data_IF_234797467317
#
_entry.id   IF_234797467317
#
_cell.length_a   1.000
_cell.length_b   1.000
_cell.length_c   1.000
_cell.angle_alpha   90.00
_cell.angle_beta   90.00
_cell.angle_gamma   90.00
#
_symmetry.space_group_name_H-M   'P 1'
#
loop_
_entity.id
_entity.type
_entity.pdbx_description
1 polymer ?
#
# COMPACT_ATOMS: atom_id res chain seq x y z
N UNK A 1 -18.56 39.73 0.96
CA UNK A 1 -19.67 39.08 0.19
C UNK A 1 -18.96 37.90 -0.64
N UNK A 2 -18.25 37.34 -0.20
CA UNK A 2 -16.86 36.96 -1.42
C UNK A 2 -16.46 35.29 -1.18
N UNK A 3 -17.31 34.42 -0.01
CA UNK A 3 -17.09 33.39 0.52
C UNK A 3 -17.99 31.81 0.26
N UNK A 4 -19.05 31.98 -0.71
CA UNK A 4 -20.18 31.08 -1.19
C UNK A 4 -19.76 30.54 -2.44
N UNK A 5 -19.01 30.82 -3.06
CA UNK A 5 -18.76 30.26 -4.20
C UNK A 5 -17.98 29.71 -4.61
N UNK A 6 -17.44 29.01 -3.50
CA UNK A 6 -16.12 27.61 -3.67
C UNK A 6 -16.67 26.21 -3.27
N UNK A 7 -18.44 26.28 -2.69
CA UNK A 7 -18.84 24.59 -2.51
C UNK A 7 -19.59 23.87 -4.08
N UNK A 8 -19.86 24.91 -4.43
CA UNK A 8 -20.13 24.10 -5.89
C UNK A 8 -19.50 23.33 -6.92
N UNK A 9 -18.44 23.96 -6.93
CA UNK A 9 -17.38 23.27 -7.96
C UNK A 9 -17.55 21.48 -7.69
N UNK A 10 -17.36 21.73 -6.36
CA UNK A 10 -16.53 20.16 -5.66
C UNK A 10 -17.78 18.99 -5.74
N UNK A 11 -19.37 19.33 -6.17
CA UNK A 11 -20.65 18.94 -6.11
C UNK A 11 -20.46 18.42 -7.80
N UNK A 12 -19.64 18.99 -8.59
CA UNK A 12 -20.25 18.50 -9.97
C UNK A 12 -19.13 17.70 -10.72
N UNK A 13 -17.95 17.38 -10.01
CA UNK A 13 -16.84 16.61 -10.13
C UNK A 13 -17.32 15.03 -9.89
N UNK A 14 -18.24 15.08 -8.93
CA UNK A 14 -18.68 13.64 -7.95
C UNK A 14 -19.76 13.36 -9.10
N UNK A 15 -20.69 13.68 -10.22
CA UNK A 15 -21.71 13.11 -11.11
C UNK A 15 -21.02 12.87 -12.26
N UNK A 16 -20.16 13.12 -12.23
CA UNK A 16 -19.27 12.46 -13.94
C UNK A 16 -19.04 10.92 -13.66
N UNK A 17 -18.71 10.05 -12.93
CA UNK A 17 -18.18 8.83 -12.81
C UNK A 17 -19.37 8.25 -12.75
N UNK A 18 -20.60 8.17 -13.20
CA UNK A 18 -21.67 7.37 -12.81
C UNK A 18 -22.47 6.54 -14.24
N UNK A 19 -21.49 7.24 -15.77
CA UNK A 19 -22.51 6.74 -16.35
C UNK A 19 -21.36 6.34 -17.59
N UNK A 20 -20.61 5.62 -17.71
CA UNK A 20 -19.22 4.96 -18.06
C UNK A 20 -19.69 3.86 -18.71
N UNK A 21 -20.54 3.55 -20.07
CA UNK A 21 -20.73 2.33 -20.24
C UNK A 21 -20.07 0.69 -19.78
N UNK A 22 -20.89 0.44 -18.63
CA UNK A 22 -20.24 -0.84 -18.03
C UNK A 22 -20.10 -1.89 -19.18
N UNK A 23 -18.74 -1.78 -19.44
CA UNK A 23 -18.22 -3.14 -20.54
C UNK A 23 -18.21 -3.97 -19.22
N UNK A 24 -18.75 -4.66 -18.41
CA UNK A 24 -18.54 -5.73 -17.49
C UNK A 24 -17.68 -6.41 -18.38
N UNK A 25 -16.59 -6.57 -17.38
CA UNK A 25 -15.76 -7.54 -18.04
C UNK A 25 -16.05 -9.08 -17.85
N UNK A 26 -16.35 -9.66 -19.23
CA UNK A 26 -16.53 -10.90 -19.28
C UNK A 26 -15.72 -11.57 -18.27
N UNK A 27 -16.87 -11.71 -16.88
CA UNK A 27 -16.26 -12.42 -16.08
C UNK A 27 -16.17 -14.06 -16.48
N UNK A 28 -14.82 -14.31 -16.39
CA UNK A 28 -14.12 -15.67 -16.46
C UNK A 28 -15.14 -16.55 -15.38
N UNK A 29 -15.84 -17.53 -15.46
CA UNK A 29 -16.18 -18.56 -14.50
C UNK A 29 -15.17 -19.62 -14.52
N UNK A 30 -14.24 -19.37 -13.14
CA UNK A 30 -12.85 -20.46 -13.24
C UNK A 30 -13.96 -21.70 -13.13
N UNK A 31 -14.65 -21.78 -12.17
CA UNK A 31 -15.66 -22.90 -11.89
C UNK A 31 -16.40 -23.55 -13.30
N UNK A 32 -16.78 -22.58 -13.97
CA UNK A 32 -17.35 -23.44 -14.91
C UNK A 32 -16.48 -23.56 -16.36
N UNK A 33 -14.99 -22.89 -16.39
CA UNK A 33 -14.37 -23.49 -16.72
C UNK A 33 -13.03 -24.76 -16.50
N UNK A 34 -13.30 -24.89 -14.96
CA UNK A 34 -12.26 -26.00 -14.61
C UNK A 34 -13.41 -27.21 -14.58
N UNK A 35 -14.48 -27.08 -14.85
CA UNK A 35 -15.75 -28.01 -15.17
C UNK A 35 -15.45 -28.27 -16.41
N UNK A 36 -15.82 -27.68 -17.40
CA UNK A 36 -15.51 -27.82 -19.02
C UNK A 36 -14.09 -28.68 -19.41
N UNK A 37 -13.39 -28.63 -18.71
CA UNK A 37 -11.74 -29.18 -19.05
C UNK A 37 -12.06 -30.48 -18.19
N UNK A 38 -12.32 -30.42 -17.11
CA UNK A 38 -12.58 -31.98 -16.45
C UNK A 38 -13.04 -32.99 -17.17
N UNK A 39 -14.48 -32.39 -17.88
CA UNK A 39 -15.24 -33.09 -18.81
C UNK A 39 -14.50 -33.58 -19.82
N UNK A 40 -13.82 -32.49 -20.77
CA UNK A 40 -13.08 -32.79 -21.62
C UNK A 40 -11.94 -33.72 -21.69
N UNK A 41 -11.28 -34.40 -20.47
CA UNK A 41 -10.33 -35.01 -20.18
C UNK A 41 -10.52 -36.63 -21.08
N UNK A 42 -9.50 -36.87 -21.48
CA UNK A 42 -9.55 -38.30 -22.02
C UNK A 42 -10.47 -39.59 -21.51
N UNK A 43 -10.22 -40.04 -20.35
CA UNK A 43 -10.55 -40.75 -19.13
C UNK A 43 -11.96 -40.65 -18.53
N UNK A 44 -12.66 -39.18 -18.88
CA UNK A 44 -14.03 -38.95 -18.77
C UNK A 44 -14.89 -39.29 -20.02
N UNK A 45 -14.41 -39.37 -21.30
CA UNK A 45 -15.24 -39.19 -22.25
C UNK A 45 -16.42 -40.56 -22.34
N UNK A 46 -16.11 -41.66 -21.93
CA UNK A 46 -17.17 -42.83 -21.82
C UNK A 46 -18.01 -42.64 -20.71
N UNK A 47 -17.97 -42.14 -19.53
CA UNK A 47 -18.77 -41.70 -18.54
C UNK A 47 -19.45 -40.70 -19.10
N UNK A 48 -18.95 -39.40 -19.34
CA UNK A 48 -19.82 -38.17 -19.90
C UNK A 48 -20.65 -38.62 -20.70
N UNK A 49 -20.26 -39.83 -21.84
CA UNK A 49 -21.52 -40.28 -23.15
C UNK A 49 -22.35 -41.01 -22.35
N UNK A 50 -22.30 -42.14 -21.16
CA UNK A 50 -22.91 -43.11 -20.45
C UNK A 50 -23.85 -42.11 -19.20
N UNK A 51 -23.59 -40.94 -19.26
CA UNK A 51 -24.14 -39.41 -18.36
C UNK A 51 -25.10 -39.27 -19.74
N UNK A 52 -24.70 -38.84 -20.54
CA UNK A 52 -26.04 -37.94 -21.72
C UNK A 52 -26.86 -38.88 -22.01
N UNK A 53 -26.60 -40.12 -22.19
CA UNK A 53 -27.35 -41.25 -22.75
C UNK A 53 -28.70 -41.17 -21.59
N UNK A 54 -28.28 -41.68 -20.34
CA UNK A 54 -28.91 -41.84 -18.82
C UNK A 54 -29.55 -40.63 -18.72
N UNK A 55 -29.29 -39.35 -19.42
CA UNK A 55 -30.41 -38.03 -19.13
C UNK A 55 -31.48 -38.37 -20.11
N UNK A 56 -30.96 -38.79 -21.03
CA UNK A 56 -31.73 -39.31 -22.43
C UNK A 56 -31.89 -37.48 -23.62
N UNK A 57 -30.40 -37.22 -23.14
CA UNK A 57 -29.83 -36.16 -23.77
C UNK A 57 -29.15 -36.41 -25.24
N UNK A 58 -28.70 -37.58 -25.35
CA UNK A 58 -28.27 -38.17 -26.82
C UNK A 58 -28.50 -39.92 -26.50
N UNK A 59 -29.15 -40.44 -27.69
CA UNK A 59 -28.52 -41.71 -28.00
C UNK A 59 -27.57 -42.26 -27.85
N UNK A 60 -27.02 -43.75 -27.85
CA UNK A 60 -25.88 -44.16 -28.49
C UNK A 60 -25.10 -43.98 -30.06
N UNK A 61 -24.58 -43.25 -30.19
CA UNK A 61 -24.02 -43.61 -31.36
C UNK A 61 -23.09 -44.84 -31.90
N UNK A 62 -22.05 -44.71 -33.18
CA UNK A 62 -21.11 -45.35 -33.44
C UNK A 62 -20.04 -45.38 -32.69
N UNK A 63 -18.70 -46.44 -32.73
CA UNK A 63 -17.74 -46.36 -32.18
C UNK A 63 -16.64 -45.23 -32.32
N UNK A 64 -16.44 -44.47 -32.98
CA UNK A 64 -15.67 -43.50 -33.29
C UNK A 64 -16.78 -42.01 -32.62
N UNK A 65 -18.13 -42.35 -33.20
CA UNK A 65 -19.49 -41.16 -33.03
C UNK A 65 -19.91 -41.62 -31.80
N UNK A 66 -20.37 -41.94 -30.10
CA UNK A 66 -20.51 -42.51 -29.47
C UNK A 66 -21.78 -41.57 -29.01
N UNK A 67 -22.70 -40.73 -29.16
CA UNK A 67 -23.34 -39.74 -29.18
C UNK A 67 -24.20 -39.71 -30.61
N UNK A 68 -25.22 -40.00 -30.65
CA UNK A 68 -26.43 -40.09 -31.47
C UNK A 68 -27.21 -38.74 -31.18
N UNK A 69 -27.68 -37.80 -31.95
CA UNK A 69 -28.61 -36.51 -31.60
C UNK A 69 -29.79 -36.30 -32.79
N UNK A 70 -30.68 -37.05 -33.13
CA UNK A 70 -31.56 -36.33 -34.55
C UNK A 70 -31.13 -37.02 -35.39
N UNK A 71 -30.68 -38.72 -35.04
CA UNK A 71 -30.55 -39.40 -36.32
C UNK A 71 -29.19 -39.28 -36.58
N UNK A 72 -28.32 -38.70 -36.16
CA UNK A 72 -26.76 -37.93 -36.76
C UNK A 72 -25.81 -38.47 -35.99
N UNK A 73 -24.74 -38.78 -35.78
CA UNK A 73 -23.86 -39.14 -34.93
C UNK A 73 -22.81 -37.90 -34.54
N UNK A 74 -21.93 -37.92 -33.35
CA UNK A 74 -21.23 -36.83 -33.02
C UNK A 74 -20.07 -37.24 -32.35
N UNK A 75 -19.00 -36.96 -32.53
CA UNK A 75 -17.84 -36.93 -31.32
C UNK A 75 -18.37 -36.22 -30.17
N UNK A 76 -17.84 -35.97 -29.01
CA UNK A 76 -17.73 -35.27 -27.82
C UNK A 76 -17.40 -34.21 -28.12
N UNK A 77 -16.32 -33.69 -29.07
CA UNK A 77 -15.86 -32.32 -29.22
C UNK A 77 -16.99 -31.40 -30.25
N UNK A 78 -17.44 -32.01 -30.95
CA UNK A 78 -18.39 -32.14 -32.22
C UNK A 78 -19.84 -31.58 -31.48
N UNK A 79 -20.12 -32.72 -30.46
CA UNK A 79 -21.24 -32.39 -30.05
C UNK A 79 -21.39 -31.53 -28.89
N UNK A 80 -20.14 -31.07 -27.95
CA UNK A 80 -20.43 -29.68 -27.30
C UNK A 80 -20.69 -28.54 -27.97
N UNK A 81 -20.14 -28.40 -29.59
CA UNK A 81 -20.37 -27.04 -30.08
C UNK A 81 -21.46 -27.46 -30.62
N UNK A 82 -21.83 -27.72 -31.10
CA UNK A 82 -23.53 -28.05 -31.79
C UNK A 82 -25.00 -27.95 -30.67
N UNK A 83 -24.53 -28.52 -29.58
CA UNK A 83 -25.03 -28.28 -28.20
C UNK A 83 -24.55 -28.17 -26.77
N UNK A 84 -23.74 -27.13 -26.78
CA UNK A 84 -23.41 -26.50 -25.55
C UNK A 84 -24.28 -26.84 -24.46
N UNK A 85 -25.71 -27.00 -24.36
CA UNK A 85 -26.27 -26.86 -22.71
C UNK A 85 -26.48 -27.62 -22.21
N UNK A 86 -26.55 -29.05 -23.59
CA UNK A 86 -26.84 -30.54 -23.17
C UNK A 86 -25.49 -30.96 -22.39
N UNK A 87 -24.49 -30.54 -23.07
CA UNK A 87 -23.21 -30.94 -22.72
C UNK A 87 -22.70 -30.50 -21.19
N UNK A 88 -23.15 -28.93 -21.42
CA UNK A 88 -23.52 -28.22 -19.70
C UNK A 88 -24.38 -29.58 -18.83
N UNK A 89 -25.16 -29.76 -18.87
CA UNK A 89 -26.00 -30.77 -18.29
C UNK A 89 -25.51 -32.13 -17.87
N UNK A 90 -25.07 -32.79 -18.99
CA UNK A 90 -24.51 -34.48 -19.07
C UNK A 90 -23.11 -33.97 -17.96
N UNK A 91 -22.50 -32.84 -18.05
CA UNK A 91 -20.77 -33.08 -17.59
C UNK A 91 -21.47 -32.23 -16.11
N UNK A 92 -22.57 -31.79 -15.81
CA UNK A 92 -23.03 -31.12 -14.42
C UNK A 92 -22.98 -32.30 -13.42
N UNK A 93 -23.92 -33.63 -14.62
CA UNK A 93 -24.05 -34.69 -13.80
C UNK A 93 -23.26 -35.38 -13.21
N UNK A 94 -22.43 -35.71 -14.42
CA UNK A 94 -20.67 -36.43 -14.44
C UNK A 94 -20.32 -35.81 -12.85
N UNK A 95 -19.66 -34.59 -12.92
CA UNK A 95 -19.58 -33.86 -11.51
C UNK A 95 -20.11 -34.50 -10.86
N UNK A 96 -21.61 -34.11 -10.45
CA UNK A 96 -22.08 -34.64 -9.37
C UNK A 96 -21.65 -36.02 -8.87
N UNK A 97 -22.34 -37.09 -9.59
CA UNK A 97 -21.75 -38.42 -9.62
C UNK A 97 -21.05 -38.60 -9.10
N UNK A 98 -19.77 -38.12 -9.54
CA UNK A 98 -17.93 -38.38 -8.76
C UNK A 98 -17.98 -37.91 -7.90
N UNK A 99 -18.74 -36.20 -7.58
CA UNK A 99 -18.48 -36.39 -6.59
C UNK A 99 -19.41 -36.27 -4.95
N UNK A 100 -20.16 -37.56 -5.20
CA UNK A 100 -21.13 -38.03 -4.29
C UNK A 100 -19.87 -38.84 -3.50
N UNK A 101 -19.62 -38.39 -2.04
CA UNK A 101 -18.85 -39.27 -1.37
C UNK A 101 -19.45 -40.54 -1.43
N UNK A 102 -19.20 -41.50 -1.83
CA UNK A 102 -19.51 -42.78 -0.34
C UNK A 102 -20.23 -42.75 0.60
N UNK A 103 -21.47 -42.72 0.87
CA UNK A 103 -22.21 -42.28 2.30
C UNK A 103 -21.22 -43.08 3.72
N UNK A 104 -20.21 -42.32 3.66
CA UNK A 104 -20.18 -42.80 5.22
C UNK A 104 -20.47 -41.38 5.94
N UNK A 105 -22.18 -41.85 6.58
CA UNK A 105 -22.09 -40.24 7.45
C UNK A 105 -21.95 -39.64 8.54
N UNK A 106 -20.48 -39.62 8.56
CA UNK A 106 -19.66 -38.44 9.62
C UNK A 106 -19.56 -37.42 9.76
N UNK A 107 -20.72 -36.76 11.00
CA UNK A 107 -20.44 -35.60 11.42
C UNK A 107 -19.45 -34.34 10.65
N UNK A 108 -18.01 -34.86 10.70
CA UNK A 108 -16.68 -34.60 10.04
C UNK A 108 -17.07 -33.99 8.60
N UNK A 109 -18.19 -34.84 7.72
CA UNK A 109 -17.85 -33.92 6.40
C UNK A 109 -18.81 -32.72 6.42
N UNK A 110 -19.92 -32.14 6.73
CA UNK A 110 -20.98 -31.11 6.83
C UNK A 110 -19.94 -29.95 7.82
N UNK A 111 -19.86 -30.44 8.58
CA UNK A 111 -18.11 -29.06 9.03
C UNK A 111 -17.41 -28.83 8.07
N UNK A 112 -16.59 -29.56 7.33
CA UNK A 112 -15.55 -29.56 6.32
C UNK A 112 -16.45 -28.19 4.79
N UNK A 113 -17.80 -29.16 4.48
CA UNK A 113 -17.98 -28.04 3.59
C UNK A 113 -18.59 -26.28 4.04
N UNK A 114 -19.03 -26.37 5.51
CA UNK A 114 -19.43 -25.30 5.75
C UNK A 114 -17.77 -24.30 5.85
N UNK A 115 -17.00 -25.33 6.64
CA UNK A 115 -15.94 -24.36 6.95
C UNK A 115 -15.55 -23.78 5.47
N UNK A 116 -14.89 -24.55 4.33
CA UNK A 116 -14.46 -24.03 3.15
C UNK A 116 -15.46 -23.12 2.76
N UNK A 117 -16.83 -23.12 2.70
CA UNK A 117 -17.24 -22.27 2.20
C UNK A 117 -17.35 -20.54 3.47
N UNK A 118 -16.50 -20.68 4.47
CA UNK A 118 -16.47 -19.76 5.31
C UNK A 118 -14.95 -19.16 4.75
N UNK A 119 -13.87 -20.04 4.20
CA UNK A 119 -12.68 -19.24 3.98
C UNK A 119 -12.55 -18.21 3.12
N UNK A 120 -13.49 -18.11 1.87
CA UNK A 120 -13.57 -16.99 1.08
C UNK A 120 -13.89 -15.59 1.46
N UNK A 121 -14.73 -15.67 2.95
CA UNK A 121 -15.41 -14.71 3.50
C UNK A 121 -14.46 -14.47 4.53
N UNK A 122 -13.59 -15.07 5.46
CA UNK A 122 -12.59 -14.67 6.59
C UNK A 122 -11.46 -14.12 5.87
N UNK A 123 -10.93 -14.38 4.78
CA UNK A 123 -9.93 -13.99 3.65
C UNK A 123 -10.23 -12.65 2.84
N UNK A 124 -11.27 -12.59 2.34
CA UNK A 124 -12.07 -10.96 1.95
C UNK A 124 -11.76 -9.89 3.62
N UNK A 125 -12.40 -10.78 4.47
CA UNK A 125 -12.25 -9.73 5.66
C UNK A 125 -10.56 -9.65 6.28
N UNK A 126 -9.71 -10.58 6.56
CA UNK A 126 -8.33 -10.36 6.34
C UNK A 126 -8.10 -9.72 5.88
N UNK A 127 -8.33 -9.22 4.33
CA UNK A 127 -7.50 -8.45 3.28
C UNK A 127 -7.88 -7.48 3.46
N UNK A 128 -9.39 -6.85 3.72
CA UNK A 128 -9.92 -5.54 4.25
C UNK A 128 -9.34 -4.45 5.70
N UNK A 129 -9.66 -5.52 6.86
CA UNK A 129 -9.13 -5.16 7.81
C UNK A 129 -7.18 -4.87 7.92
N UNK A 130 -6.78 -5.83 6.34
CA UNK A 130 -5.09 -5.37 6.54
C UNK A 130 -4.85 -4.20 5.80
N UNK A 131 -5.84 -3.95 4.69
CA UNK A 131 -5.29 -2.75 4.09
C UNK A 131 -6.14 -1.30 4.90
N UNK A 132 -7.46 -1.79 5.87
CA UNK A 132 -7.19 -1.04 6.35
C UNK A 132 -6.28 -0.32 7.50
N UNK A 133 -5.55 -1.09 8.02
CA UNK A 133 -4.28 -0.68 8.90
C UNK A 133 -3.26 -0.39 8.03
N UNK A 134 -3.04 -0.99 6.91
CA UNK A 134 -1.88 -0.33 6.28
C UNK A 134 -2.04 1.48 5.85
N UNK A 135 -3.45 1.68 5.24
CA UNK A 135 -3.63 2.87 4.83
C UNK A 135 -3.39 4.35 6.14
N UNK A 136 -4.16 3.66 7.44
CA UNK A 136 -3.93 4.16 8.38
C UNK A 136 -2.68 4.48 8.90
N UNK A 137 -1.77 3.48 8.71
CA UNK A 137 -0.68 3.77 9.15
C UNK A 137 0.53 4.54 8.22
N UNK A 138 0.17 4.22 7.13
CA UNK A 138 0.56 5.53 5.83
C UNK A 138 0.16 6.43 6.34
N UNK A 139 -0.75 7.10 6.21
CA UNK A 139 -1.38 8.35 6.94
C UNK A 139 -1.04 9.01 7.90
N UNK A 140 -0.70 8.17 9.09
CA UNK A 140 -0.14 8.54 10.15
C UNK A 140 1.52 8.69 9.81
N UNK A 141 2.06 8.19 9.11
CA UNK A 141 3.78 8.09 9.17
C UNK A 141 3.43 9.31 8.28
N UNK A 142 2.66 9.99 7.21
CA UNK A 142 2.85 10.76 6.22
C UNK A 142 2.62 12.18 7.26
N UNK A 143 1.90 12.64 7.74
CA UNK A 143 1.56 13.81 8.94
C UNK A 143 2.86 14.00 9.81
N UNK A 144 3.18 12.42 10.77
CA UNK A 144 4.69 12.54 10.87
C UNK A 144 5.82 13.49 10.44
N UNK A 145 5.85 13.09 8.94
CA UNK A 145 7.14 13.47 8.40
C UNK A 145 6.49 14.73 7.71
N UNK A 146 5.92 15.25 7.79
CA UNK A 146 5.12 16.76 7.43
C UNK A 146 5.32 17.37 8.75
N UNK A 147 4.98 17.13 9.88
CA UNK A 147 5.04 18.13 11.12
C UNK A 147 6.68 17.85 11.47
N UNK A 148 7.70 16.70 11.43
CA UNK A 148 9.00 16.94 11.41
C UNK A 148 9.65 18.25 10.31
N UNK A 149 9.03 17.87 9.63
CA UNK A 149 9.49 18.74 7.97
C UNK A 149 9.45 20.04 8.41
N UNK A 150 7.94 20.36 8.59
CA UNK A 150 7.57 22.02 9.31
C UNK A 150 9.07 22.52 10.22
N UNK A 151 8.46 21.18 11.40
CA UNK A 151 9.43 22.21 12.52
C UNK A 151 11.09 22.31 12.41
N UNK A 152 11.73 21.63 11.35
CA UNK A 152 12.95 21.74 10.81
C UNK A 152 13.59 22.76 10.01
N UNK A 153 12.31 22.98 8.90
CA UNK A 153 12.47 24.31 8.08
C UNK A 153 12.31 25.42 8.91
N UNK A 154 11.56 25.72 9.88
CA UNK A 154 10.85 26.44 10.99
C UNK A 154 12.26 26.67 11.86
N UNK A 155 12.87 25.79 12.38
CA UNK A 155 14.65 26.37 12.96
C UNK A 155 15.32 26.90 12.13
N UNK A 156 15.67 26.13 11.07
CA UNK A 156 16.24 26.09 9.79
C UNK A 156 16.25 28.25 9.19
N UNK A 157 15.50 28.15 9.26
CA UNK A 157 14.57 29.60 9.00
C UNK A 157 15.10 30.37 9.78
N UNK A 158 14.64 30.35 11.41
CA UNK A 158 14.97 31.39 12.54
C UNK A 158 16.56 31.40 12.85
N UNK A 159 17.03 30.25 12.67
CA UNK A 159 18.70 30.58 12.42
C UNK A 159 19.05 31.67 11.35
N UNK A 160 19.06 30.81 10.50
CA UNK A 160 19.26 31.96 9.47
C UNK A 160 18.84 33.71 9.17
N UNK A 161 17.80 33.84 9.75
CA UNK A 161 17.10 35.22 10.02
C UNK A 161 17.89 35.62 10.89
N UNK A 162 18.40 35.02 12.08
CA UNK A 162 19.02 35.51 13.49
C UNK A 162 20.71 35.82 12.59
N UNK A 163 20.89 34.93 11.98
CA UNK A 163 22.77 35.31 11.02
C UNK A 163 22.28 36.41 10.16
N UNK A 164 21.54 35.88 9.47
CA UNK A 164 21.61 37.19 8.47
C UNK A 164 21.02 38.96 9.42
N UNK A 165 20.10 38.71 10.12
CA UNK A 165 20.15 40.02 11.03
C UNK A 165 21.36 40.63 11.81
N UNK A 166 22.21 39.88 12.33
CA UNK A 166 23.65 39.87 13.00
C UNK A 166 24.67 40.51 12.07
N UNK A 167 24.51 39.99 10.71
CA UNK A 167 25.59 40.63 9.77
C UNK A 167 24.82 42.33 9.23
N UNK A 168 23.56 42.48 9.72
CA UNK A 168 22.50 43.53 9.91
C UNK A 168 22.91 44.77 10.42
N UNK A 169 23.31 44.09 11.45
CA UNK A 169 24.04 44.85 13.12
C UNK A 169 23.05 45.09 13.75
N UNK A 170 21.77 44.20 13.62
CA UNK A 170 20.21 44.05 14.69
C UNK A 170 20.45 43.26 16.29
N UNK A 171 21.97 43.00 16.45
CA UNK A 171 22.39 42.79 17.84
C UNK A 171 21.48 41.29 18.29
N UNK A 172 21.42 40.76 19.56
CA UNK A 172 20.80 39.60 19.87
C UNK A 172 19.43 39.55 20.56
N UNK A 173 18.92 40.97 19.97
CA UNK A 173 16.99 40.87 19.82
C UNK A 173 17.12 39.28 18.80
N UNK A 174 17.32 38.91 18.21
CA UNK A 174 16.72 38.08 17.19
C UNK A 174 16.97 36.59 17.89
N UNK A 175 17.56 36.60 18.72
CA UNK A 175 18.02 35.13 19.55
C UNK A 175 16.63 34.41 19.97
N UNK A 176 16.03 35.19 20.96
CA UNK A 176 14.54 34.95 20.97
C UNK A 176 13.62 34.38 19.95
N UNK A 177 13.40 34.72 18.80
CA UNK A 177 12.94 33.54 18.08
C UNK A 177 13.31 32.58 17.51
N UNK A 178 14.78 32.00 17.87
CA UNK A 178 14.97 30.76 17.75
C UNK A 178 13.68 29.85 18.38
N UNK A 179 14.22 29.90 19.87
CA UNK A 179 13.55 29.14 20.98
C UNK A 179 12.62 28.10 20.70
N UNK A 180 11.44 28.88 20.04
CA UNK A 180 10.32 28.28 19.99
C UNK A 180 10.18 27.13 18.75
N UNK A 181 10.96 27.65 17.65
CA UNK A 181 11.16 26.64 16.39
C UNK A 181 12.10 25.43 17.01
N UNK A 182 13.73 25.71 17.98
CA UNK A 182 14.22 24.89 18.25
C UNK A 182 13.14 23.51 19.62
N UNK A 183 12.38 24.63 20.59
CA UNK A 183 11.92 23.38 21.41
C UNK A 183 10.80 22.54 20.74
N UNK A 184 10.04 22.94 19.49
CA UNK A 184 9.55 22.33 18.97
C UNK A 184 10.16 20.92 17.80
N UNK A 185 11.03 21.27 17.58
CA UNK A 185 12.22 20.41 16.73
C UNK A 185 12.62 19.61 17.62
N UNK A 186 12.98 19.78 18.64
CA UNK A 186 13.65 19.19 19.67
C UNK A 186 12.41 18.08 20.70
N UNK A 187 11.68 18.30 20.44
CA UNK A 187 10.18 17.35 21.19
C UNK A 187 9.50 16.36 19.77
N UNK A 188 9.83 16.95 18.88
CA UNK A 188 9.63 15.88 17.57
C UNK A 188 10.42 14.81 17.14
N UNK A 189 11.88 15.56 17.51
CA UNK A 189 13.00 14.44 17.22
C UNK A 189 12.93 13.55 18.70
N UNK A 190 12.29 14.05 19.61
CA UNK A 190 12.32 13.05 21.33
C UNK A 190 11.07 11.98 21.42
N UNK A 191 10.03 12.51 20.84
CA UNK A 191 9.05 12.07 19.89
C UNK A 191 9.36 10.51 19.19
N UNK A 192 9.77 11.09 18.47
CA UNK A 192 10.51 9.78 17.41
C UNK A 192 11.62 8.90 17.66
N UNK A 193 12.33 9.45 18.65
CA UNK A 193 13.67 8.79 19.37
C UNK A 193 12.87 7.69 20.19
N UNK A 194 12.04 7.65 20.93
CA UNK A 194 11.04 6.88 21.66
C UNK A 194 10.24 5.97 20.94
N UNK A 195 9.74 6.15 19.51
CA UNK A 195 8.92 5.32 18.68
C UNK A 195 10.34 4.64 18.03
N UNK A 196 11.27 4.92 17.63
CA UNK A 196 12.31 4.63 16.62
C UNK A 196 13.90 4.36 17.13
N UNK A 197 14.00 3.75 18.15
CA UNK A 197 14.60 3.25 19.44
C UNK A 197 16.37 3.46 18.81
N UNK A 198 16.19 2.56 17.37
CA UNK A 198 17.65 2.25 16.64
C UNK A 198 17.94 3.20 15.77
N UNK A 199 17.27 4.44 15.59
CA UNK A 199 17.28 5.17 14.54
C UNK A 199 18.83 6.26 14.88
N UNK A 200 19.21 6.12 15.92
CA UNK A 200 20.50 6.91 16.64
C UNK A 200 20.30 8.31 16.77
N UNK A 201 18.81 8.73 16.79
CA UNK A 201 18.15 10.27 16.96
C UNK A 201 18.99 10.55 17.60
N UNK A 202 19.68 10.40 19.37
CA UNK A 202 20.53 10.89 19.98
C UNK A 202 21.41 12.08 19.38
N UNK A 203 22.24 11.71 18.58
CA UNK A 203 23.64 12.24 18.24
C UNK A 203 22.63 13.27 17.23
N UNK A 204 22.08 13.38 16.38
CA UNK A 204 20.95 14.81 15.74
C UNK A 204 20.72 15.33 17.02
N UNK A 205 19.90 15.00 17.95
CA UNK A 205 19.21 15.67 18.77
C UNK A 205 20.58 16.51 19.47
N UNK A 206 21.99 15.94 19.93
CA UNK A 206 23.18 16.49 21.04
C UNK A 206 23.67 17.72 19.55
N UNK A 207 23.77 17.17 18.03
CA UNK A 207 24.13 18.16 17.44
C UNK A 207 23.52 19.19 16.77
N UNK A 208 21.91 19.05 17.01
CA UNK A 208 21.18 20.86 16.85
C UNK A 208 21.75 20.96 18.21
N UNK A 209 21.43 21.23 19.36
CA UNK A 209 21.92 21.16 20.35
C UNK A 209 23.24 21.96 20.62
N UNK A 210 24.13 21.65 20.48
CA UNK A 210 25.45 22.60 19.99
C UNK A 210 26.06 22.99 18.98
N UNK A 211 24.67 23.04 17.68
CA UNK A 211 24.87 24.54 16.82
C UNK A 211 24.12 25.23 17.55
N UNK A 212 22.98 25.43 18.09
CA UNK A 212 22.39 26.15 18.37
C UNK A 212 22.94 27.00 20.01
N UNK A 213 23.59 26.13 20.60
CA UNK A 213 24.44 26.85 21.52
C UNK A 213 25.60 27.56 20.99
N UNK A 214 26.52 27.14 20.03
CA UNK A 214 27.64 27.79 19.08
C UNK A 214 27.49 29.32 18.40
N UNK A 215 25.82 29.36 18.14
CA UNK A 215 25.36 30.29 17.36
C UNK A 215 25.07 31.46 18.59
N UNK A 216 24.41 31.00 19.71
CA UNK A 216 24.15 31.92 20.94
C UNK A 216 25.54 32.53 21.25
N UNK A 217 26.44 31.49 21.87
CA UNK A 217 27.93 31.75 22.72
C UNK A 217 28.78 32.71 21.80
N UNK A 218 28.39 32.49 19.92
CA UNK A 218 29.25 33.19 19.58
C UNK A 218 29.90 34.69 19.88
N UNK A 219 30.95 34.86 19.98
CA UNK A 219 32.19 36.24 20.39
C UNK A 219 31.81 36.86 18.49
N UNK A 220 30.68 37.48 18.67
CA UNK A 220 30.98 38.11 16.81
C UNK A 220 31.69 39.25 16.52
N UNK A 221 32.80 39.33 15.96
CA UNK A 221 33.24 40.22 15.82
C UNK A 221 32.87 41.46 15.04
N UNK A 222 33.37 42.28 15.55
CA UNK A 222 33.05 43.90 14.82
C UNK A 222 33.91 44.27 13.47
N UNK A 223 34.79 43.36 13.26
CA UNK A 223 35.41 43.24 11.70
C UNK A 223 34.47 42.54 10.60
N UNK A 224 33.88 43.27 9.60
CA UNK A 224 33.07 42.72 8.76
C UNK A 224 33.01 41.28 8.11
N UNK A 225 34.45 41.47 7.87
CA UNK A 225 35.19 40.03 7.11
C UNK A 225 35.04 39.00 7.78
N UNK A 226 35.53 39.11 9.16
CA UNK A 226 35.07 38.38 9.97
C UNK A 226 33.45 37.52 10.38
N UNK A 227 32.99 38.93 10.40
CA UNK A 227 31.67 38.67 10.81
C UNK A 227 30.92 37.69 9.63
N UNK A 228 31.68 38.13 8.66
CA UNK A 228 30.83 37.16 6.93
C UNK A 228 31.42 35.54 7.18
N UNK A 229 32.21 35.54 7.42
CA UNK A 229 33.19 34.25 7.40
C UNK A 229 32.27 33.20 8.43
N UNK A 230 32.74 33.85 9.77
CA UNK A 230 31.93 33.15 10.99
C UNK A 230 30.78 32.11 10.47
N UNK A 231 29.86 33.25 10.52
CA UNK A 231 27.84 33.62 9.94
C UNK A 231 28.41 32.42 8.76
N UNK A 232 28.64 32.81 7.68
CA UNK A 232 28.84 31.55 6.50
C UNK A 232 29.06 30.01 7.39
N UNK A 233 30.16 29.92 7.80
CA UNK A 233 30.60 28.73 8.50
C UNK A 233 29.41 28.29 9.46
N UNK A 234 28.76 28.83 10.09
CA UNK A 234 27.49 28.38 10.99
C UNK A 234 26.59 27.94 10.34
N UNK A 235 26.37 28.56 9.00
CA UNK A 235 24.91 28.19 8.20
C UNK A 235 25.26 27.01 7.62
N UNK A 236 26.66 27.10 7.24
CA UNK A 236 26.90 25.49 6.60
C UNK A 236 26.76 24.51 7.65
N UNK A 237 26.86 24.53 8.66
CA UNK A 237 26.86 23.61 9.81
C UNK A 237 24.91 23.55 10.13
N UNK A 238 24.45 24.65 10.03
CA UNK A 238 23.06 24.52 9.82
C UNK A 238 22.25 23.88 8.40
N UNK A 239 22.89 24.27 7.23
CA UNK A 239 22.39 23.30 6.02
C UNK A 239 22.57 21.88 6.52
N UNK A 240 23.87 21.35 6.69
CA UNK A 240 23.81 19.83 7.03
C UNK A 240 23.39 19.44 8.09
N UNK A 241 22.67 19.80 9.54
CA UNK A 241 21.94 19.79 10.18
C UNK A 241 20.77 19.06 9.60
N UNK A 242 20.52 20.45 9.01
CA UNK A 242 19.11 20.56 8.18
C UNK A 242 18.92 18.78 7.43
N UNK A 243 19.85 18.53 6.91
CA UNK A 243 20.03 17.56 5.44
C UNK A 243 19.56 16.35 6.52
N UNK A 244 20.47 16.31 7.46
CA UNK A 244 20.56 15.29 8.62
C UNK A 244 18.85 14.91 9.12
N UNK A 245 18.40 16.54 9.41
CA UNK A 245 16.78 16.14 9.85
C UNK A 245 16.19 15.59 8.64
N UNK A 246 16.22 16.36 7.30
CA UNK A 246 15.60 15.85 5.88
C UNK A 246 15.70 14.13 5.43
N UNK A 247 16.56 13.57 5.94
CA UNK A 247 16.83 12.18 5.79
C UNK A 247 16.16 11.68 6.84
N UNK A 248 15.92 11.64 8.38
CA UNK A 248 15.11 11.32 8.91
C UNK A 248 13.63 11.20 8.22
N UNK A 249 12.71 12.68 7.68
CA UNK A 249 11.54 12.71 7.29
C UNK A 249 11.34 11.77 6.00
N UNK A 250 12.38 12.03 5.11
CA UNK A 250 12.47 11.01 4.04
C UNK A 250 12.16 9.16 4.24
N UNK A 251 12.51 9.03 5.82
CA UNK A 251 12.56 7.38 5.51
C UNK A 251 11.09 7.46 6.46
N UNK A 252 10.66 8.81 7.33
CA UNK A 252 9.41 8.27 7.70
C UNK A 252 8.31 8.32 6.84
N UNK A 253 8.21 8.48 5.25
CA UNK A 253 7.38 8.89 4.67
C UNK A 253 7.63 7.43 3.94
N UNK A 254 8.71 6.79 4.02
CA UNK A 254 8.87 5.20 3.26
C UNK A 254 9.24 4.25 4.23
N UNK A 255 7.66 4.00 4.76
CA UNK A 255 7.20 2.64 6.32
C UNK A 255 7.71 1.21 6.03
N UNK A 256 8.16 1.17 4.35
CA UNK A 256 8.79 -0.38 3.87
C UNK A 256 10.55 -0.31 3.56
N UNK A 257 11.18 0.39 3.76
CA UNK A 257 12.66 0.64 3.91
C UNK A 257 12.99 0.50 5.25
N UNK A 258 12.16 -0.16 5.76
CA UNK A 258 12.71 0.61 7.78
C UNK A 258 14.14 -0.54 8.09
N UNK A 259 14.70 -1.92 7.62
CA UNK A 259 15.55 -2.46 7.85
C UNK A 259 17.03 -2.33 7.58
N UNK A 260 17.28 -0.44 7.39
CA UNK A 260 18.52 -0.15 7.46
C UNK A 260 18.63 1.02 8.71
N UNK A 261 19.62 0.66 9.03
CA UNK A 261 20.41 2.35 10.13
C UNK A 261 20.41 3.22 9.43
N UNK A 262 20.13 4.81 10.00
CA UNK A 262 20.25 6.27 9.50
C UNK A 262 21.93 6.28 9.73
N UNK A 263 22.51 6.52 8.67
CA UNK A 263 23.95 6.89 8.58
C UNK A 263 23.53 8.24 8.43
N UNK A 264 24.05 8.65 9.72
CA UNK A 264 24.14 10.15 9.81
C UNK A 264 25.82 10.07 8.61
N UNK A 265 26.02 10.31 7.98
CA UNK A 265 27.54 10.64 7.35
C UNK A 265 28.45 11.36 7.76
N UNK A 266 28.10 12.34 8.56
CA UNK A 266 28.85 13.51 9.01
C UNK A 266 29.32 12.97 10.19
N UNK A 267 30.12 12.04 10.19
CA UNK A 267 30.66 11.59 11.41
C UNK A 267 31.69 12.26 11.05
N UNK A 268 32.02 13.66 11.02
CA UNK A 268 33.57 14.59 11.39
C UNK A 268 33.91 14.17 12.98
N UNK A 269 34.92 12.98 12.67
CA UNK A 269 35.97 12.48 13.12
C UNK A 269 36.94 14.21 13.44
N UNK A 270 36.40 14.26 14.63
CA UNK A 270 36.78 15.70 15.21
C UNK A 270 38.63 15.52 15.05
N UNK A 271 39.33 16.86 14.34
CA UNK A 271 41.02 16.95 14.70
C UNK A 271 41.38 17.05 16.00
#
# INVERSE_FOLDING_TARGET
>A
MLRQTRWLTVAALLGAAVCGPAVSPAHADPAGDAQTLYCAKPGNKRPLVDTAVALGLAGRGTHDKPLKVNGRDYAVKDWRQAFPLDFGRACAALVAVRKLPETSSGWTGELVKTVIGLIPVGVGALLALGSGMLTTRKASAERAAGELHAAATAYERACRDCLIGWRRGQGRSLEAAMDAPLSGLLADLQRRKSRHPRWRLERLITAIRILDRDIREADWPTEPARLRQDAQRLLDRLEARHADAMEVVSRLDRPWRWYGPVRTEHDETPP
#
